data_IF_306891764948
#
_entry.id   IF_306891764948
#
_cell.length_a   1.000
_cell.length_b   1.000
_cell.length_c   1.000
_cell.angle_alpha   90.00
_cell.angle_beta   90.00
_cell.angle_gamma   90.00
#
_symmetry.space_group_name_H-M   'P 1'
#
loop_
_entity.id
_entity.type
_entity.pdbx_description
1 polymer ?
#
# COMPACT_ATOMS: atom_id res chain seq x y z
N UNK A 1 -24.17 -50.61 -36.30
CA UNK A 1 -24.52 -49.20 -35.56
C UNK A 1 -23.55 -48.93 -33.89
N UNK A 2 -22.88 -50.31 -34.04
CA UNK A 2 -22.27 -49.90 -32.32
C UNK A 2 -20.61 -49.16 -32.62
N UNK A 3 -19.87 -49.56 -33.46
CA UNK A 3 -18.43 -49.59 -33.66
C UNK A 3 -18.27 -47.92 -34.18
N UNK A 4 -19.23 -47.03 -34.34
CA UNK A 4 -18.77 -45.63 -34.81
C UNK A 4 -19.07 -44.74 -33.46
N UNK A 5 -19.91 -45.29 -32.24
CA UNK A 5 -19.72 -44.26 -30.91
C UNK A 5 -18.28 -44.67 -30.24
N UNK A 6 -17.99 -45.91 -30.63
CA UNK A 6 -16.58 -45.93 -29.51
C UNK A 6 -15.88 -45.23 -29.93
N UNK A 7 -15.12 -45.29 -31.58
CA UNK A 7 -14.68 -44.43 -32.57
C UNK A 7 -14.46 -42.42 -31.85
N UNK A 8 -15.93 -42.27 -32.15
CA UNK A 8 -16.02 -41.01 -31.69
C UNK A 8 -15.66 -40.14 -29.90
N UNK A 9 -16.14 -41.71 -29.10
CA UNK A 9 -16.10 -41.50 -27.55
C UNK A 9 -14.74 -41.57 -27.04
N UNK A 10 -13.41 -42.19 -27.92
CA UNK A 10 -12.35 -41.91 -27.72
C UNK A 10 -11.41 -40.92 -27.88
N UNK A 11 -12.18 -40.24 -29.43
CA UNK A 11 -11.49 -38.95 -29.59
C UNK A 11 -11.68 -37.72 -28.79
N UNK A 12 -12.80 -37.75 -28.28
CA UNK A 12 -13.70 -36.78 -27.14
C UNK A 12 -12.40 -37.09 -25.58
N UNK A 13 -12.52 -37.97 -25.39
CA UNK A 13 -11.43 -38.62 -24.27
C UNK A 13 -9.98 -38.39 -24.43
N UNK A 14 -9.42 -38.15 -25.83
CA UNK A 14 -8.22 -37.70 -26.58
C UNK A 14 -8.05 -36.56 -26.31
N UNK A 15 -8.87 -35.69 -26.73
CA UNK A 15 -8.90 -34.21 -26.87
C UNK A 15 -8.44 -33.55 -25.15
N UNK A 16 -9.46 -34.11 -24.28
CA UNK A 16 -9.42 -33.57 -23.20
C UNK A 16 -8.33 -33.79 -22.33
N UNK A 17 -7.60 -35.04 -22.33
CA UNK A 17 -6.17 -35.20 -21.98
C UNK A 17 -5.06 -34.19 -22.48
N UNK A 18 -5.31 -33.71 -23.73
CA UNK A 18 -4.33 -32.65 -23.84
C UNK A 18 -4.17 -31.68 -23.43
N UNK A 19 -5.53 -31.24 -23.16
CA UNK A 19 -5.92 -29.79 -22.27
C UNK A 19 -5.21 -29.57 -20.78
N UNK A 20 -4.68 -30.39 -20.29
CA UNK A 20 -4.25 -30.88 -18.94
C UNK A 20 -2.71 -30.34 -18.73
N UNK A 21 -2.12 -30.90 -19.85
CA UNK A 21 -0.81 -30.41 -20.45
C UNK A 21 -0.20 -29.18 -20.57
N UNK A 22 -1.05 -28.06 -21.01
CA UNK A 22 -1.06 -27.00 -21.14
C UNK A 22 -0.48 -25.88 -20.33
N UNK A 23 -0.39 -26.02 -18.91
CA UNK A 23 -0.28 -24.70 -17.90
C UNK A 23 1.25 -25.35 -17.45
N UNK A 24 2.60 -24.73 -18.24
CA UNK A 24 3.72 -24.66 -17.62
C UNK A 24 3.73 -23.61 -17.31
N UNK A 25 3.74 -22.76 -15.63
CA UNK A 25 4.08 -21.96 -15.18
C UNK A 25 5.15 -21.36 -15.54
N UNK A 26 5.30 -20.23 -16.65
CA UNK A 26 6.93 -19.97 -16.87
C UNK A 26 7.56 -19.78 -15.73
N UNK A 27 8.66 -20.46 -15.48
CA UNK A 27 9.43 -20.19 -14.10
C UNK A 27 10.03 -18.43 -14.03
N UNK A 28 9.50 -18.33 -12.40
CA UNK A 28 9.77 -16.57 -12.35
C UNK A 28 11.35 -16.23 -13.04
N UNK A 29 11.34 -15.59 -13.54
CA UNK A 29 13.04 -14.26 -13.95
C UNK A 29 13.89 -14.46 -12.72
N UNK A 30 14.92 -14.70 -13.02
CA UNK A 30 16.17 -14.57 -11.97
C UNK A 30 16.34 -13.21 -11.70
N UNK A 31 16.26 -12.66 -10.70
CA UNK A 31 15.94 -11.14 -10.13
C UNK A 31 17.55 -11.13 -8.98
N UNK A 32 17.96 -12.21 -8.65
CA UNK A 32 19.56 -11.87 -7.71
C UNK A 32 20.76 -11.16 -8.38
N UNK A 33 20.44 -10.23 -9.66
CA UNK A 33 21.43 -9.46 -10.22
C UNK A 33 21.05 -8.17 -9.82
N UNK A 34 19.51 -7.99 -9.72
CA UNK A 34 18.78 -6.51 -10.26
C UNK A 34 18.55 -5.88 -8.56
N UNK A 35 19.24 -4.53 -8.92
CA UNK A 35 19.56 -3.71 -7.17
C UNK A 35 18.64 -2.76 -7.07
N UNK A 36 17.92 -2.56 -6.47
CA UNK A 36 16.96 -1.78 -5.67
C UNK A 36 17.18 -0.96 -4.47
N UNK A 37 16.83 0.18 -4.70
CA UNK A 37 17.30 0.77 -3.12
C UNK A 37 15.72 0.87 -2.87
N UNK A 38 14.93 0.41 -2.16
CA UNK A 38 13.45 0.44 -1.29
C UNK A 38 13.47 2.06 -0.23
N UNK A 39 12.87 3.31 -0.80
CA UNK A 39 12.83 3.91 0.58
C UNK A 39 11.06 3.88 1.05
N UNK A 40 11.14 3.55 2.44
CA UNK A 40 10.10 3.22 2.85
C UNK A 40 9.80 4.22 3.76
N UNK A 41 8.69 4.84 4.50
CA UNK A 41 8.29 6.19 5.50
C UNK A 41 7.18 5.74 5.73
N UNK A 42 7.07 5.90 7.30
CA UNK A 42 5.56 5.74 8.04
C UNK A 42 5.08 6.94 8.91
N UNK A 43 4.42 7.46 7.71
CA UNK A 43 3.52 8.87 7.68
C UNK A 43 2.40 8.66 9.15
N UNK A 44 1.92 7.54 9.40
CA UNK A 44 0.98 7.26 10.05
C UNK A 44 1.77 7.49 11.92
N UNK A 45 2.73 6.73 11.92
CA UNK A 45 3.47 6.97 12.96
C UNK A 45 4.65 8.40 13.24
N UNK A 46 4.99 9.06 12.06
CA UNK A 46 5.14 10.88 12.50
C UNK A 46 3.74 11.48 13.02
N UNK A 47 2.53 11.17 11.93
CA UNK A 47 1.63 12.08 12.52
C UNK A 47 0.68 11.80 13.72
N UNK A 48 0.84 10.65 14.09
CA UNK A 48 0.81 10.11 15.33
C UNK A 48 1.35 10.46 16.48
N UNK A 49 2.88 10.85 16.29
CA UNK A 49 3.69 11.44 16.88
C UNK A 49 3.57 12.62 17.53
N UNK A 50 2.50 13.54 17.37
CA UNK A 50 2.04 14.94 17.02
C UNK A 50 2.49 15.10 18.88
N UNK A 51 2.80 15.91 19.81
CA UNK A 51 2.33 16.35 21.42
C UNK A 51 1.72 18.08 21.66
N UNK A 52 0.59 17.48 22.38
CA UNK A 52 -0.22 18.92 22.64
C UNK A 52 1.05 20.28 22.55
N UNK A 53 2.23 20.28 23.17
CA UNK A 53 2.91 21.87 23.08
C UNK A 53 3.23 22.43 21.87
N UNK A 54 3.48 20.82 21.04
CA UNK A 54 4.84 21.72 19.81
C UNK A 54 3.62 20.97 18.50
N UNK A 55 2.50 20.65 18.96
CA UNK A 55 1.47 20.13 16.93
C UNK A 55 1.94 21.17 16.17
N UNK A 56 1.61 22.50 15.93
CA UNK A 56 1.41 23.71 15.18
C UNK A 56 2.80 23.17 14.64
N UNK A 57 4.07 23.41 15.19
CA UNK A 57 5.37 23.42 14.75
C UNK A 57 5.47 21.92 13.83
N UNK A 58 5.34 20.76 14.68
CA UNK A 58 5.37 19.63 14.19
C UNK A 58 4.60 19.21 13.16
N UNK A 59 3.44 20.14 12.60
CA UNK A 59 2.47 20.10 11.27
C UNK A 59 3.07 20.15 10.54
N UNK A 60 3.73 21.55 10.46
CA UNK A 60 5.12 22.05 9.69
C UNK A 60 5.89 21.30 9.17
N UNK A 61 6.61 20.82 10.24
CA UNK A 61 7.97 19.71 9.93
C UNK A 61 6.95 18.21 9.08
N UNK A 62 5.87 18.56 9.48
CA UNK A 62 5.62 17.00 8.86
C UNK A 62 5.00 17.70 7.00
N UNK A 63 4.37 18.49 7.35
CA UNK A 63 4.15 19.34 5.77
C UNK A 63 5.49 19.16 4.87
N UNK A 64 6.40 19.17 5.17
CA UNK A 64 8.08 19.91 4.54
C UNK A 64 8.53 18.69 4.26
N UNK A 65 8.08 17.09 5.52
CA UNK A 65 8.66 15.74 5.12
C UNK A 65 8.20 15.05 4.55
N UNK A 66 6.50 15.60 4.07
CA UNK A 66 5.76 14.81 2.89
C UNK A 66 4.68 15.55 1.71
N UNK A 67 5.88 16.28 1.24
CA UNK A 67 5.31 17.45 0.33
C UNK A 67 3.79 17.55 -0.70
N UNK A 68 4.14 15.99 -1.09
CA UNK A 68 3.10 15.47 -1.74
C UNK A 68 1.96 15.01 -1.36
N UNK A 69 2.46 13.93 0.00
CA UNK A 69 1.22 13.51 1.05
C UNK A 69 0.27 13.93 1.49
N UNK A 70 0.96 15.15 1.98
CA UNK A 70 0.25 16.02 3.05
C UNK A 70 -1.05 16.34 2.56
N UNK A 71 -0.99 17.20 1.62
CA UNK A 71 -1.82 18.22 1.31
C UNK A 71 -2.76 16.97 0.54
N UNK A 72 -2.51 15.86 -0.39
CA UNK A 72 -3.51 15.07 -0.40
C UNK A 72 -4.09 13.97 0.47
N UNK A 73 -3.56 13.98 1.49
CA UNK A 73 -4.28 13.27 2.57
C UNK A 73 -5.05 14.00 3.13
N UNK A 74 -5.13 15.02 3.89
CA UNK A 74 -5.99 16.40 4.11
C UNK A 74 -6.81 16.77 3.39
N UNK A 75 -6.16 17.18 1.80
CA UNK A 75 -7.54 17.82 1.01
C UNK A 75 -8.07 16.62 0.24
N UNK A 76 -7.60 15.69 -0.69
CA UNK A 76 -8.47 14.82 -1.75
C UNK A 76 -8.93 13.67 -0.88
N UNK A 77 -8.35 13.16 0.13
CA UNK A 77 -9.06 12.51 0.83
C UNK A 77 -9.83 12.62 2.26
N UNK A 78 -8.99 13.58 2.56
CA UNK A 78 -9.86 14.17 3.99
C UNK A 78 -10.96 15.42 3.56
N UNK A 79 -11.02 15.50 2.62
CA UNK A 79 -11.74 16.63 2.28
C UNK A 79 -11.65 18.44 2.83
N UNK A 80 -10.93 18.48 3.22
CA UNK A 80 -10.45 19.49 4.31
C UNK A 80 -9.62 20.68 3.22
N UNK A 81 -9.49 22.17 3.54
CA UNK A 81 -9.36 22.76 3.17
C UNK A 81 -7.74 23.59 3.42
N UNK A 82 -6.72 23.18 3.12
CA UNK A 82 -5.69 23.40 3.12
C UNK A 82 -4.95 25.18 2.78
N UNK A 83 -5.71 25.44 1.72
CA UNK A 83 -5.22 26.71 1.11
C UNK A 83 -5.97 28.28 1.88
N UNK A 84 -6.54 27.59 2.97
CA UNK A 84 -7.46 29.06 3.87
C UNK A 84 -6.77 28.67 5.11
N UNK A 85 -6.18 28.05 5.72
CA UNK A 85 -5.43 28.86 6.81
C UNK A 85 -5.10 29.71 7.50
N UNK A 86 -5.57 30.76 7.15
CA UNK A 86 -5.15 32.22 7.74
C UNK A 86 -4.63 32.14 9.52
N UNK A 87 -5.48 31.03 10.39
CA UNK A 87 -5.43 31.65 11.43
C UNK A 87 -5.25 29.82 12.36
N UNK A 88 -4.51 29.71 11.78
CA UNK A 88 -3.96 27.84 12.36
C UNK A 88 -5.07 26.92 12.85
N UNK A 89 -6.47 27.24 12.54
CA UNK A 89 -6.92 26.44 12.93
C UNK A 89 -7.69 25.03 12.06
N UNK A 90 -6.57 24.84 11.24
CA UNK A 90 -6.58 23.44 10.41
C UNK A 90 -5.21 22.55 11.27
N UNK A 91 -4.57 23.13 11.69
CA UNK A 91 -4.02 22.43 12.58
C UNK A 91 -4.32 21.94 13.96
N UNK A 92 -5.24 22.91 14.66
CA UNK A 92 -5.81 22.37 15.46
C UNK A 92 -7.01 21.69 15.39
N UNK A 93 -7.39 21.69 13.70
CA UNK A 93 -7.99 20.19 13.38
C UNK A 93 -7.58 18.91 13.26
N UNK A 94 -6.03 18.95 12.54
CA UNK A 94 -5.48 18.16 12.71
C UNK A 94 -4.96 17.48 14.18
N UNK A 95 -4.80 18.37 14.67
CA UNK A 95 -4.77 17.62 16.21
C UNK A 95 -6.10 17.00 16.57
N UNK A 96 -6.88 17.65 16.59
CA UNK A 96 -8.17 16.99 17.22
C UNK A 96 -8.78 15.77 16.70
N UNK A 97 -8.13 15.51 15.17
CA UNK A 97 -8.56 14.10 14.34
C UNK A 97 -7.79 13.22 14.74
N UNK A 98 -6.15 13.48 15.36
CA UNK A 98 -5.63 13.14 15.70
C UNK A 98 -5.81 12.25 17.12
N UNK A 99 -6.32 13.23 17.85
CA UNK A 99 -6.70 12.92 19.45
C UNK A 99 -7.84 12.05 19.66
N UNK A 100 -8.58 12.01 18.56
CA UNK A 100 -10.18 11.64 18.03
C UNK A 100 -10.01 10.07 18.62
N UNK A 101 -11.01 9.74 19.34
CA UNK A 101 -11.07 8.18 20.08
C UNK A 101 -11.10 7.37 18.96
N UNK A 102 -11.60 7.50 17.80
CA UNK A 102 -11.34 6.95 16.68
C UNK A 102 -10.43 6.48 16.12
N UNK A 103 -9.22 7.79 15.86
CA UNK A 103 -7.96 7.47 15.25
C UNK A 103 -7.52 6.96 16.02
N UNK A 104 -7.49 7.30 17.33
CA UNK A 104 -6.65 6.39 18.47
C UNK A 104 -6.31 5.16 18.21
N UNK A 105 -7.85 4.48 18.69
CA UNK A 105 -8.30 3.09 18.01
C UNK A 105 -7.86 2.45 16.94
N UNK A 106 -7.86 3.04 15.97
CA UNK A 106 -7.32 2.79 14.53
C UNK A 106 -6.10 2.61 14.38
N UNK A 107 -5.24 3.51 15.00
CA UNK A 107 -3.78 3.48 14.96
C UNK A 107 -3.33 2.31 15.87
N UNK A 108 -4.02 2.56 17.30
CA UNK A 108 -3.94 1.37 17.83
C UNK A 108 -3.49 -0.30 17.59
N UNK A 109 -4.79 0.16 17.06
CA UNK A 109 -5.18 -1.64 16.50
C UNK A 109 -4.15 -1.61 15.02
N UNK A 110 -3.97 -1.03 14.35
CA UNK A 110 -2.78 -0.90 13.24
C UNK A 110 -1.37 -1.41 13.94
N UNK A 111 -0.81 -0.50 14.95
CA UNK A 111 0.34 -0.85 15.61
C UNK A 111 0.43 -2.29 16.38
N UNK A 112 -0.59 -2.81 17.00
CA UNK A 112 -0.90 -4.14 17.17
C UNK A 112 -0.16 -5.24 15.99
N UNK A 113 -0.39 -4.75 15.13
CA UNK A 113 -0.23 -6.15 13.68
C UNK A 113 1.45 -5.23 12.90
N UNK A 114 1.44 -4.27 12.77
CA UNK A 114 2.37 -3.39 11.72
C UNK A 114 3.18 -2.68 12.33
N UNK A 115 3.79 -3.03 14.11
CA UNK A 115 4.66 -1.91 14.41
C UNK A 115 6.16 -2.21 13.67
N UNK A 116 6.51 -3.44 13.47
CA UNK A 116 7.56 -3.59 12.86
C UNK A 116 6.98 -4.52 11.27
N UNK A 117 7.63 -3.21 10.11
CA UNK A 117 7.71 -4.02 8.47
C UNK A 117 8.74 -4.77 8.31
N UNK A 118 9.48 -5.38 8.74
CA UNK A 118 10.82 -5.92 8.17
C UNK A 118 10.34 -6.83 7.17
N UNK A 119 8.82 -8.08 7.80
CA UNK A 119 8.96 -9.05 6.58
C UNK A 119 8.08 -8.36 5.27
N UNK A 120 7.25 -7.62 5.40
CA UNK A 120 6.79 -6.68 4.27
C UNK A 120 7.87 -6.05 3.85
N UNK A 121 8.93 -5.41 4.36
CA UNK A 121 10.06 -4.47 3.59
C UNK A 121 10.48 -5.57 2.74
N UNK A 122 10.93 -6.85 2.77
CA UNK A 122 11.54 -7.83 2.29
C UNK A 122 10.51 -8.74 1.09
N UNK A 123 9.14 -8.46 1.19
CA UNK A 123 8.23 -8.86 0.21
C UNK A 123 8.16 -7.63 -0.92
N UNK A 124 8.36 -6.35 -0.44
CA UNK A 124 7.95 -5.11 -0.88
C UNK A 124 9.63 -5.06 -1.93
N UNK A 125 10.65 -5.33 -0.94
CA UNK A 125 11.84 -5.17 -2.12
C UNK A 125 12.01 -6.19 -3.22
N UNK A 126 11.53 -7.69 -2.89
CA UNK A 126 11.64 -8.38 -3.83
C UNK A 126 10.10 -8.22 -4.99
N UNK A 127 9.03 -7.80 -4.72
CA UNK A 127 8.28 -6.71 -5.73
C UNK A 127 8.28 -5.81 -6.62
N UNK A 128 9.54 -5.13 -6.03
CA UNK A 128 10.25 -4.07 -6.98
C UNK A 128 11.44 -4.15 -7.62
N UNK A 129 12.25 -5.34 -6.98
CA UNK A 129 13.23 -6.06 -8.24
C UNK A 129 12.24 -6.74 -9.65
N UNK A 130 11.20 -7.15 -9.15
CA UNK A 130 10.22 -7.79 -10.41
C UNK A 130 9.95 -6.73 -11.46
N UNK A 131 9.24 -5.78 -10.76
CA UNK A 131 9.16 -4.52 -11.29
C UNK A 131 10.38 -3.61 -12.11
N UNK A 132 11.76 -3.79 -11.58
CA UNK A 132 12.67 -3.59 -12.20
C UNK A 132 13.08 -3.90 -13.15
N UNK A 133 12.83 -5.47 -13.13
CA UNK A 133 13.41 -6.35 -14.22
C UNK A 133 12.25 -6.23 -15.31
N UNK A 134 10.92 -6.52 -15.32
CA UNK A 134 9.94 -6.05 -16.22
C UNK A 134 10.13 -4.32 -16.84
N UNK A 135 9.86 -3.33 -15.97
CA UNK A 135 10.21 -2.04 -16.36
C UNK A 135 11.58 -1.37 -16.17
N UNK A 136 12.66 -1.58 -17.07
CA UNK A 136 13.86 -1.15 -16.33
C UNK A 136 14.10 0.28 -15.98
N UNK A 137 13.06 1.00 -17.75
CA UNK A 137 13.60 2.58 -17.42
C UNK A 137 12.66 3.06 -16.59
N UNK A 138 11.21 2.40 -15.63
CA UNK A 138 10.56 3.37 -14.64
C UNK A 138 11.30 3.49 -13.12
N UNK A 139 10.76 4.69 -13.12
CA UNK A 139 10.94 4.88 -11.57
C UNK A 139 10.47 4.23 -10.24
N UNK A 140 11.40 3.40 -9.69
CA UNK A 140 11.17 2.69 -8.68
C UNK A 140 10.48 4.00 -7.10
N UNK A 141 9.08 3.31 -7.50
CA UNK A 141 8.31 4.83 -6.24
C UNK A 141 8.80 4.57 -4.74
N UNK A 142 8.98 6.10 -4.22
CA UNK A 142 9.01 5.39 -2.59
C UNK A 142 7.70 5.32 -1.76
N UNK A 143 7.87 4.52 -1.29
CA UNK A 143 6.52 4.34 -0.41
C UNK A 143 6.62 4.72 0.70
N UNK A 144 5.56 4.78 1.15
CA UNK A 144 5.01 5.65 2.26
C UNK A 144 3.53 4.74 2.94
N UNK A 145 3.98 4.73 3.65
CA UNK A 145 2.46 3.85 4.44
C UNK A 145 1.37 4.64 5.62
N UNK A 146 0.43 4.48 5.53
CA UNK A 146 -0.47 5.27 6.33
C UNK A 146 -1.96 4.52 6.69
N UNK A 147 -2.67 5.19 7.33
CA UNK A 147 -4.09 4.92 8.03
C UNK A 147 -5.08 5.94 7.26
N UNK A 148 -6.27 5.37 7.55
CA UNK A 148 -7.46 5.51 7.31
C UNK A 148 -7.88 6.48 5.60
N UNK A 149 -7.20 5.35 5.17
CA UNK A 149 -7.22 6.45 2.92
C UNK A 149 -7.60 5.14 2.60
N UNK A 150 -7.93 5.27 1.12
CA UNK A 150 -7.61 3.83 0.31
C UNK A 150 -6.85 2.90 0.57
N UNK A 151 -6.61 1.52 -0.01
CA UNK A 151 -5.84 0.62 0.37
C UNK A 151 -4.87 0.32 -0.09
N UNK A 152 -4.55 0.97 -1.39
CA UNK A 152 -3.12 1.55 -2.01
C UNK A 152 -4.04 2.45 -2.89
N UNK A 153 -2.62 3.44 -2.95
CA UNK A 153 -2.91 4.58 -4.47
C UNK A 153 -1.58 5.47 -4.52
N UNK A 154 -1.71 5.85 -5.71
CA UNK A 154 -0.23 6.85 -5.98
C UNK A 154 -0.61 8.19 -5.72
N UNK A 155 0.03 8.78 -5.79
CA UNK A 155 0.25 10.22 -5.13
C UNK A 155 1.59 10.84 -6.30
N UNK A 156 1.05 12.18 -6.52
CA UNK A 156 2.13 12.37 -7.61
C UNK A 156 2.69 11.00 -8.41
N UNK A 157 3.99 11.15 -9.16
CA UNK A 157 4.06 10.38 -9.97
C UNK A 157 5.25 9.46 -9.45
N UNK A 158 5.54 9.50 -8.70
CA UNK A 158 6.72 8.70 -7.57
C UNK A 158 6.27 8.14 -6.13
N UNK A 159 5.40 8.32 -5.60
CA UNK A 159 4.82 7.43 -4.54
C UNK A 159 4.20 6.71 -4.50
N UNK A 160 4.09 5.83 -3.92
CA UNK A 160 3.26 4.65 -3.73
C UNK A 160 2.64 4.63 -2.16
N UNK A 161 1.49 4.80 -1.78
CA UNK A 161 0.86 5.06 -0.48
C UNK A 161 -0.51 4.05 -0.24
N UNK A 162 0.41 3.00 1.32
CA UNK A 162 -0.23 1.98 1.20
C UNK A 162 -0.91 2.33 2.51
N UNK A 163 -2.43 2.14 3.46
CA UNK A 163 -3.01 1.99 3.66
C UNK A 163 -3.35 0.39 4.99
N UNK A 164 -2.67 0.57 6.01
CA UNK A 164 -2.11 -0.25 6.62
C UNK A 164 -3.13 -0.92 7.62
N UNK A 165 -4.13 -0.12 7.79
CA UNK A 165 -5.37 -0.43 8.10
C UNK A 165 -6.74 -1.12 7.42
N UNK A 166 -6.48 -1.10 6.29
CA UNK A 166 -7.04 -2.10 5.03
C UNK A 166 -6.43 -3.28 5.47
N UNK A 167 -5.38 -4.02 5.69
CA UNK A 167 -4.97 -5.28 6.22
C UNK A 167 -4.61 -5.65 7.24
N UNK A 168 -5.59 -5.41 8.35
CA UNK A 168 -6.12 -5.91 9.75
C UNK A 168 -6.67 -7.27 9.73
N UNK A 169 -6.93 -7.76 8.66
CA UNK A 169 -7.87 -8.87 8.68
C UNK A 169 -9.51 -8.87 9.47
N UNK A 170 -10.26 -10.22 9.68
CA UNK A 170 -11.27 -9.90 10.01
C UNK A 170 -11.33 -9.96 11.64
N UNK A 171 -10.34 -10.58 12.15
CA UNK A 171 -10.43 -10.20 13.63
C UNK A 171 -9.93 -8.97 14.32
N UNK A 172 -9.91 -8.11 13.23
CA UNK A 172 -9.37 -6.67 13.73
C UNK A 172 -10.64 -6.04 14.69
N UNK A 173 -9.99 -5.81 16.17
CA UNK A 173 -11.59 -4.92 16.40
C UNK A 173 -12.29 -4.08 16.58
N UNK A 174 -12.38 -3.19 15.43
CA UNK A 174 -12.75 -2.55 14.75
C UNK A 174 -14.34 -2.30 14.24
#
# INVERSE_FOLDING_TARGET
>A
MIQSNIIASSFCLFGWLLLIFSCKSPSAPDISGVTVTLQLKRFEKDLFALTEHDYHSQIDALQQKYPVLFPFYFEEIGGWNLANDSTGALKDSIWKYVQSPFSQALYDSTMLQYSNLASFEGELLQSMKYFRYYFPEAVIPEVVTLINAPPAFTAGNDLLCISLDKYLGPTSAL
#
